data_IF_860706161685
#
_entry.id   IF_860706161685
#
_cell.length_a   1.000
_cell.length_b   1.000
_cell.length_c   1.000
_cell.angle_alpha   90.00
_cell.angle_beta   90.00
_cell.angle_gamma   90.00
#
_symmetry.space_group_name_H-M   'P 1'
#
loop_
_entity.id
_entity.type
_entity.pdbx_description
1 polymer ?
#
# COMPACT_ATOMS: atom_id res chain seq x y z
N UNK A 1 13.38 18.85 -26.06
CA UNK A 1 12.66 20.04 -24.82
C UNK A 1 12.21 20.82 -26.31
N UNK A 2 10.38 20.53 -26.04
CA UNK A 2 9.23 20.92 -26.93
C UNK A 2 8.86 22.52 -26.44
N UNK A 3 8.00 22.97 -27.10
CA UNK A 3 7.95 24.48 -27.04
C UNK A 3 6.07 24.46 -27.26
N UNK A 4 5.52 25.20 -26.07
CA UNK A 4 4.04 25.78 -26.00
C UNK A 4 4.07 26.96 -26.44
N UNK A 5 3.27 27.44 -27.47
CA UNK A 5 3.11 28.93 -27.97
C UNK A 5 2.18 29.40 -27.39
N UNK A 6 1.98 30.54 -26.67
CA UNK A 6 1.04 31.04 -26.18
C UNK A 6 0.79 32.58 -26.83
N UNK A 7 -0.29 33.00 -27.57
CA UNK A 7 -0.19 34.05 -27.96
C UNK A 7 -0.81 35.01 -27.37
N UNK A 8 0.05 36.27 -27.29
CA UNK A 8 0.01 37.27 -26.25
C UNK A 8 -0.56 38.92 -27.06
N UNK A 9 -0.36 39.92 -26.71
CA UNK A 9 -1.11 40.98 -27.32
C UNK A 9 -0.41 41.54 -28.28
N UNK A 10 -1.09 41.93 -29.69
CA UNK A 10 -0.29 42.59 -30.98
C UNK A 10 0.46 41.62 -31.70
N UNK A 11 0.01 40.05 -31.53
CA UNK A 11 0.89 39.41 -32.10
C UNK A 11 2.01 38.80 -31.53
N UNK A 12 2.65 39.11 -30.41
CA UNK A 12 3.95 39.00 -29.63
C UNK A 12 3.54 37.05 -29.19
N UNK A 13 4.18 36.40 -29.29
CA UNK A 13 4.37 35.27 -28.72
C UNK A 13 5.47 34.99 -27.58
N UNK A 14 4.77 33.91 -26.65
CA UNK A 14 5.30 33.60 -25.41
C UNK A 14 5.54 31.98 -25.59
N UNK A 15 6.65 31.55 -25.92
CA UNK A 15 7.35 30.15 -25.83
C UNK A 15 7.61 29.81 -24.46
N UNK A 16 6.48 28.75 -24.20
CA UNK A 16 6.92 28.07 -22.67
C UNK A 16 7.59 26.48 -23.31
N UNK A 17 8.71 26.38 -22.53
CA UNK A 17 9.55 25.45 -22.81
C UNK A 17 9.02 24.05 -22.12
N UNK A 18 8.79 22.90 -22.60
CA UNK A 18 8.43 21.72 -21.40
C UNK A 18 9.31 20.81 -21.51
N UNK A 19 9.69 19.87 -20.74
CA UNK A 19 10.48 18.79 -21.10
C UNK A 19 9.84 17.46 -20.46
N UNK A 20 9.48 16.68 -21.77
CA UNK A 20 8.28 15.21 -21.61
C UNK A 20 7.29 15.77 -22.40
N UNK A 21 6.96 14.33 -22.91
CA UNK A 21 5.32 14.46 -24.12
C UNK A 21 4.15 14.49 -22.84
N UNK A 22 4.56 14.33 -21.88
CA UNK A 22 2.86 14.92 -20.88
C UNK A 22 2.89 16.01 -20.44
N UNK A 23 3.68 16.26 -19.77
CA UNK A 23 3.56 17.83 -19.88
C UNK A 23 3.40 18.84 -20.91
N UNK A 24 4.26 18.81 -22.10
CA UNK A 24 3.46 18.99 -23.30
C UNK A 24 2.22 19.13 -23.47
N UNK A 25 1.65 17.96 -23.61
CA UNK A 25 0.68 17.25 -23.75
C UNK A 25 -0.06 18.45 -22.71
N UNK A 26 -0.15 18.14 -21.52
CA UNK A 26 -0.74 19.21 -20.73
C UNK A 26 -0.93 21.07 -20.67
N UNK A 27 0.67 21.14 -20.90
CA UNK A 27 0.82 22.56 -21.53
C UNK A 27 0.14 22.98 -22.44
N UNK A 28 -0.11 22.38 -23.62
CA UNK A 28 -0.58 22.57 -24.85
C UNK A 28 -2.65 22.57 -24.71
N UNK A 29 -2.69 21.41 -23.72
CA UNK A 29 -4.27 21.65 -23.47
C UNK A 29 -4.53 23.38 -22.69
N UNK A 30 -3.49 23.09 -21.42
CA UNK A 30 -3.80 24.42 -20.90
C UNK A 30 -3.73 25.70 -21.54
N UNK A 31 -2.76 25.72 -22.61
CA UNK A 31 -2.52 27.26 -23.42
C UNK A 31 -3.46 27.11 -24.36
N UNK A 32 -4.40 26.07 -24.68
CA UNK A 32 -5.25 26.24 -25.77
C UNK A 32 -6.56 26.65 -25.06
N UNK A 33 -6.79 26.46 -23.63
CA UNK A 33 -7.89 26.50 -22.46
C UNK A 33 -7.14 28.12 -22.28
N UNK A 34 -6.40 28.80 -22.26
CA UNK A 34 -6.18 29.72 -21.59
C UNK A 34 -6.54 30.78 -23.14
N UNK A 35 -6.01 30.21 -24.19
CA UNK A 35 -6.40 30.96 -25.82
C UNK A 35 -7.99 31.45 -26.30
N UNK A 36 -8.59 29.98 -25.83
CA UNK A 36 -10.17 29.96 -26.35
C UNK A 36 -11.08 30.86 -25.02
N UNK A 37 -9.99 30.37 -23.95
CA UNK A 37 -11.14 31.67 -22.71
C UNK A 37 -10.33 33.37 -22.98
N UNK A 38 -9.86 33.17 -23.81
CA UNK A 38 -9.01 34.68 -23.77
C UNK A 38 -9.57 36.01 -24.63
N UNK A 39 -11.38 35.24 -25.47
CA UNK A 39 -11.83 36.08 -26.00
C UNK A 39 -12.70 37.27 -25.40
N UNK A 40 -11.78 38.59 -25.46
CA UNK A 40 -12.37 39.20 -24.96
C UNK A 40 -11.12 39.51 -23.25
N UNK A 41 -9.92 39.41 -23.52
CA UNK A 41 -9.00 39.45 -21.44
C UNK A 41 -8.18 40.12 -22.44
N UNK A 42 -7.40 40.73 -21.32
CA UNK A 42 -6.15 41.61 -21.98
C UNK A 42 -5.36 41.22 -21.24
N UNK A 43 -4.18 40.81 -22.37
CA UNK A 43 -3.12 40.88 -22.35
C UNK A 43 -1.77 41.59 -21.66
N UNK A 44 -1.27 41.99 -20.62
CA UNK A 44 -0.08 42.91 -20.02
C UNK A 44 1.19 42.28 -19.36
N UNK A 45 2.17 42.68 -20.08
CA UNK A 45 3.29 42.37 -19.63
C UNK A 45 4.03 42.76 -18.45
N UNK A 46 3.89 41.69 -17.19
CA UNK A 46 4.24 42.18 -16.24
C UNK A 46 5.49 42.71 -15.62
N UNK A 47 5.69 43.89 -14.94
CA UNK A 47 6.83 44.18 -14.58
C UNK A 47 7.40 44.03 -13.11
N UNK A 48 8.82 43.94 -12.87
CA UNK A 48 9.32 43.09 -12.04
C UNK A 48 8.55 44.12 -10.42
N UNK A 49 8.31 43.54 -9.32
CA UNK A 49 7.64 44.41 -8.45
C UNK A 49 5.95 43.80 -8.59
N UNK A 50 5.21 45.21 -8.32
CA UNK A 50 4.03 45.00 -7.68
C UNK A 50 3.18 45.34 -9.42
N UNK A 51 2.01 44.57 -9.42
CA UNK A 51 1.12 44.96 -10.95
C UNK A 51 -0.18 44.72 -10.03
N UNK A 52 -1.16 45.76 -10.79
CA UNK A 52 -2.37 45.66 -10.68
C UNK A 52 -3.04 45.18 -12.16
N UNK A 53 -4.14 44.49 -12.20
CA UNK A 53 -4.97 43.98 -13.47
C UNK A 53 -5.64 45.29 -13.83
N UNK A 54 -5.52 45.19 -15.08
CA UNK A 54 -6.39 46.39 -15.76
C UNK A 54 -7.90 46.25 -15.84
N UNK A 55 -8.19 45.39 -15.25
CA UNK A 55 -9.54 44.59 -15.38
C UNK A 55 -10.13 43.25 -15.17
N UNK A 56 -11.15 43.04 -15.15
CA UNK A 56 -11.66 41.76 -15.21
C UNK A 56 -10.54 40.76 -16.13
N UNK A 57 -10.49 39.70 -15.87
CA UNK A 57 -10.03 38.76 -16.84
C UNK A 57 -8.43 38.82 -17.18
N UNK A 58 -7.87 39.58 -16.53
CA UNK A 58 -6.64 39.99 -16.72
C UNK A 58 -5.27 38.86 -17.26
N UNK A 59 -4.55 38.96 -18.01
CA UNK A 59 -3.74 37.87 -18.70
C UNK A 59 -2.03 38.38 -17.90
N UNK A 60 -1.25 37.92 -17.51
CA UNK A 60 0.07 38.67 -16.94
C UNK A 60 0.92 37.38 -17.87
N UNK A 61 1.98 38.33 -18.52
CA UNK A 61 3.03 37.88 -19.31
C UNK A 61 4.23 38.03 -18.97
N UNK A 62 4.81 36.98 -18.14
CA UNK A 62 6.32 37.32 -17.75
C UNK A 62 7.54 36.20 -18.56
N UNK A 63 8.37 37.45 -18.94
CA UNK A 63 9.01 37.10 -20.08
C UNK A 63 10.69 37.32 -19.58
N UNK A 64 10.93 37.90 -18.64
CA UNK A 64 12.36 37.98 -18.19
C UNK A 64 12.44 37.24 -16.33
N UNK A 65 13.04 37.05 -15.69
CA UNK A 65 13.56 36.53 -14.57
C UNK A 65 13.11 37.52 -13.40
N UNK A 66 13.09 37.79 -12.57
CA UNK A 66 11.61 38.53 -11.88
C UNK A 66 11.21 38.19 -10.49
N UNK A 67 10.42 39.39 -9.79
CA UNK A 67 9.67 38.79 -8.80
C UNK A 67 8.51 39.85 -9.07
N UNK A 68 7.76 39.53 -9.27
CA UNK A 68 6.06 39.51 -9.77
C UNK A 68 4.89 39.36 -8.37
N UNK A 69 4.19 40.65 -7.86
CA UNK A 69 3.60 40.82 -6.91
C UNK A 69 2.14 40.88 -7.67
N UNK A 70 1.19 40.03 -7.63
CA UNK A 70 0.17 40.66 -8.06
C UNK A 70 -1.43 40.95 -7.22
N UNK A 71 -1.83 41.65 -7.39
CA UNK A 71 -2.98 42.40 -6.97
C UNK A 71 -4.22 42.83 -8.30
N UNK A 72 -5.43 42.36 -7.85
CA UNK A 72 -6.56 42.60 -8.50
C UNK A 72 -7.40 40.91 -9.03
N UNK A 73 -7.78 40.89 -10.45
CA UNK A 73 -8.65 40.22 -10.83
C UNK A 73 -7.68 39.51 -11.88
N UNK A 74 -6.50 39.32 -11.70
CA UNK A 74 -5.83 38.59 -12.45
C UNK A 74 -6.25 36.83 -12.69
N UNK A 75 -6.33 36.70 -13.95
CA UNK A 75 -7.32 34.90 -13.86
C UNK A 75 -5.85 33.78 -14.47
N UNK A 76 -5.13 34.68 -15.24
CA UNK A 76 -4.22 33.87 -15.32
C UNK A 76 -2.52 34.60 -15.90
N UNK A 77 -1.70 33.63 -15.78
CA UNK A 77 -0.16 33.89 -16.26
C UNK A 77 0.33 33.17 -16.97
N UNK A 78 1.33 33.50 -17.43
CA UNK A 78 2.27 32.80 -18.34
C UNK A 78 3.70 33.23 -18.24
N UNK A 79 4.53 32.71 -17.75
CA UNK A 79 5.96 32.52 -17.65
C UNK A 79 6.70 31.96 -18.59
N UNK A 80 7.45 32.74 -19.29
CA UNK A 80 8.11 32.07 -20.65
C UNK A 80 8.78 33.39 -20.97
N UNK A 81 9.41 32.42 -22.98
CA UNK A 81 10.64 33.48 -22.97
C UNK A 81 9.73 34.45 -24.50
N UNK A 82 9.99 35.22 -24.75
CA UNK A 82 9.88 35.83 -26.15
C UNK A 82 10.09 35.62 -26.97
N UNK A 83 9.44 34.98 -28.32
CA UNK A 83 10.14 34.26 -29.87
C UNK A 83 9.82 35.42 -30.78
N UNK A 84 10.80 35.43 -31.44
CA UNK A 84 10.70 35.79 -32.85
C UNK A 84 11.03 34.60 -34.03
N UNK A 85 11.32 33.83 -33.52
CA UNK A 85 11.81 32.44 -34.11
C UNK A 85 11.41 31.38 -33.17
N UNK A 86 11.77 30.23 -33.61
CA UNK A 86 12.36 28.62 -32.97
C UNK A 86 13.62 28.46 -32.82
N UNK A 87 14.16 29.01 -32.35
CA UNK A 87 15.73 28.76 -31.94
C UNK A 87 15.72 28.83 -30.49
N UNK A 88 16.84 28.03 -29.77
CA UNK A 88 17.48 27.66 -28.45
C UNK A 88 17.59 29.22 -27.47
N UNK A 89 17.63 30.23 -27.81
CA UNK A 89 17.61 31.56 -27.07
C UNK A 89 15.95 32.10 -26.64
N UNK A 90 15.43 31.08 -27.18
CA UNK A 90 13.99 31.48 -26.60
C UNK A 90 13.45 30.73 -25.76
N UNK A 91 14.10 30.55 -24.42
CA UNK A 91 14.07 29.57 -23.47
C UNK A 91 14.14 30.87 -22.11
N UNK A 92 13.11 30.77 -21.13
CA UNK A 92 13.45 31.47 -19.93
C UNK A 92 14.46 30.63 -18.86
N UNK A 93 15.77 31.10 -19.13
CA UNK A 93 16.35 30.67 -18.13
C UNK A 93 16.95 31.13 -16.63
N UNK A 94 16.10 32.04 -16.45
CA UNK A 94 16.43 33.16 -15.06
C UNK A 94 15.10 32.62 -14.27
N UNK A 95 15.04 32.52 -12.84
CA UNK A 95 14.24 32.26 -11.81
C UNK A 95 13.46 33.11 -11.96
N UNK A 96 11.66 32.71 -11.45
CA UNK A 96 10.60 33.44 -11.69
C UNK A 96 9.77 33.41 -10.72
N UNK A 97 9.73 34.66 -9.87
CA UNK A 97 8.84 34.45 -8.98
C UNK A 97 7.05 35.26 -8.73
N UNK A 98 6.50 34.41 -8.29
CA UNK A 98 4.41 35.10 -8.58
C UNK A 98 4.37 34.81 -7.18
N UNK A 99 3.71 36.24 -7.20
CA UNK A 99 2.88 36.32 -5.86
C UNK A 99 1.91 36.56 -5.83
N UNK A 100 0.86 35.61 -5.90
CA UNK A 100 -0.69 36.06 -6.33
C UNK A 100 -1.52 35.68 -4.88
N UNK A 101 -1.01 36.21 -3.60
CA UNK A 101 -1.89 36.01 -2.40
C UNK A 101 -2.67 36.95 -2.38
N UNK A 102 -2.83 38.38 -3.00
CA UNK A 102 -3.68 39.11 -3.08
C UNK A 102 -4.53 39.22 -4.22
N UNK A 103 -4.59 37.94 -5.05
CA UNK A 103 -5.59 37.81 -6.13
C UNK A 103 -6.95 37.55 -5.52
N UNK A 104 -7.96 38.20 -6.26
CA UNK A 104 -9.27 37.34 -5.64
C UNK A 104 -9.93 36.57 -6.21
N UNK A 105 -9.69 36.13 -7.82
CA UNK A 105 -10.00 35.17 -8.54
C UNK A 105 -9.46 33.88 -8.55
N UNK A 106 -9.73 32.86 -8.74
CA UNK A 106 -8.92 31.62 -9.16
C UNK A 106 -7.54 32.07 -10.38
N UNK A 107 -6.76 31.75 -9.90
CA UNK A 107 -5.48 31.82 -11.10
C UNK A 107 -4.57 30.63 -12.00
N UNK A 108 -4.86 31.11 -13.23
CA UNK A 108 -4.20 29.54 -13.63
C UNK A 108 -2.67 30.14 -14.24
N UNK A 109 -1.83 29.37 -14.18
CA UNK A 109 -0.21 29.82 -14.21
C UNK A 109 0.51 28.67 -14.79
N UNK A 110 0.88 28.96 -16.30
CA UNK A 110 1.73 28.05 -16.88
C UNK A 110 3.29 28.96 -16.63
N UNK A 111 4.25 28.16 -16.60
CA UNK A 111 5.24 28.50 -16.25
C UNK A 111 6.31 27.46 -16.52
N UNK A 112 7.37 28.24 -18.16
CA UNK A 112 7.95 27.52 -18.56
C UNK A 112 9.69 27.84 -18.39
N UNK A 113 10.19 28.27 -16.89
CA UNK A 113 11.68 28.44 -16.54
C UNK A 113 12.03 27.49 -16.18
N UNK A 114 13.16 27.69 -16.78
CA UNK A 114 14.69 26.43 -16.76
C UNK A 114 15.25 26.70 -15.47
N UNK A 115 14.62 28.10 -14.86
CA UNK A 115 15.80 28.24 -14.13
C UNK A 115 14.93 28.43 -12.46
N UNK A 116 13.72 27.64 -12.86
CA UNK A 116 12.78 27.32 -11.33
C UNK A 116 11.92 28.50 -11.47
N UNK A 117 11.03 28.41 -10.80
CA UNK A 117 9.24 29.07 -11.06
C UNK A 117 9.12 28.85 -9.52
N UNK A 118 8.90 29.97 -8.27
CA UNK A 118 8.57 30.18 -6.83
C UNK A 118 6.90 30.69 -7.12
N UNK A 119 5.75 29.95 -6.73
CA UNK A 119 4.45 30.36 -6.70
C UNK A 119 4.14 30.83 -5.57
N UNK A 120 3.32 31.94 -4.82
CA UNK A 120 3.01 32.01 -3.79
C UNK A 120 1.10 32.06 -4.11
N UNK A 121 0.27 31.39 -3.51
CA UNK A 121 -1.06 31.23 -3.89
C UNK A 121 -2.02 31.53 -2.65
N UNK A 122 -3.17 32.55 -3.23
CA UNK A 122 -3.80 33.03 -1.98
C UNK A 122 -5.20 32.27 -1.76
N UNK A 123 -6.27 33.02 -1.19
CA UNK A 123 -7.47 32.01 -0.99
C UNK A 123 -8.13 31.73 -2.27
N UNK A 124 -8.24 32.63 -3.59
CA UNK A 124 -8.77 32.32 -4.23
C UNK A 124 -8.76 30.92 -5.29
N UNK A 125 -7.71 29.93 -4.58
CA UNK A 125 -7.28 28.61 -5.47
C UNK A 125 -6.53 28.64 -7.06
N UNK A 126 -6.56 27.88 -7.61
CA UNK A 126 -6.37 28.26 -9.16
C UNK A 126 -5.61 26.85 -9.68
N UNK A 127 -4.99 26.88 -11.07
CA UNK A 127 -4.00 25.94 -11.47
C UNK A 127 -2.24 26.61 -11.36
N UNK A 128 -1.60 25.77 -11.02
CA UNK A 128 -0.02 25.93 -11.24
C UNK A 128 0.66 24.69 -11.99
N UNK A 129 0.75 24.71 -12.89
CA UNK A 129 1.56 24.05 -14.40
C UNK A 129 3.39 24.61 -14.20
N UNK A 130 4.57 24.20 -13.73
CA UNK A 130 5.39 24.49 -13.99
C UNK A 130 5.86 22.76 -14.63
N UNK A 131 6.76 23.28 -15.73
CA UNK A 131 7.52 22.18 -16.63
C UNK A 131 8.57 21.86 -16.76
N UNK A 132 9.43 22.39 -16.20
CA UNK A 132 11.00 22.07 -15.70
C UNK A 132 11.29 22.70 -14.72
N UNK A 133 13.13 22.80 -14.77
CA UNK A 133 13.28 23.26 -12.85
C UNK A 133 13.03 22.93 -11.83
N UNK A 134 13.60 23.51 -10.97
CA UNK A 134 12.98 23.35 -9.27
C UNK A 134 12.40 24.31 -9.31
N UNK A 135 11.51 24.43 -8.96
CA UNK A 135 9.87 24.84 -8.50
C UNK A 135 9.70 24.94 -7.30
N UNK A 136 8.99 25.82 -6.66
CA UNK A 136 8.66 25.62 -5.73
C UNK A 136 7.12 26.54 -5.21
N UNK A 137 6.04 25.64 -5.03
CA UNK A 137 4.66 26.05 -5.18
C UNK A 137 4.07 26.26 -3.60
N UNK A 138 3.89 27.58 -3.18
CA UNK A 138 3.19 27.48 -1.85
C UNK A 138 1.90 27.97 -2.13
N UNK A 139 0.92 27.28 -1.78
CA UNK A 139 -0.77 27.46 -1.54
C UNK A 139 -1.07 28.37 -0.39
N UNK A 140 -2.82 28.63 -0.58
CA UNK A 140 -3.37 29.09 0.57
C UNK A 140 -4.15 28.47 0.98
N UNK A 141 -5.45 28.82 1.03
CA UNK A 141 -6.35 28.04 1.86
C UNK A 141 -7.49 27.78 0.11
N UNK A 142 -7.36 28.53 -0.69
CA UNK A 142 -8.03 27.50 -2.21
C UNK A 142 -7.71 26.29 -2.12
N UNK A 143 -8.45 25.32 -3.29
CA UNK A 143 -8.23 24.94 -3.70
C UNK A 143 -7.34 25.06 -5.37
N UNK A 144 -6.44 23.75 -5.44
CA UNK A 144 -5.68 23.77 -6.58
C UNK A 144 -4.96 22.40 -7.44
N UNK A 145 -4.78 22.83 -8.37
CA UNK A 145 -4.42 22.07 -9.09
C UNK A 145 -3.19 22.12 -9.66
N UNK A 146 -2.11 20.94 -9.12
CA UNK A 146 -0.72 21.53 -9.02
C UNK A 146 -0.23 20.87 -9.81
N UNK A 147 0.87 20.93 -11.21
CA UNK A 147 1.73 20.12 -11.95
C UNK A 147 3.22 20.85 -11.74
N UNK A 148 4.27 20.64 -11.15
CA UNK A 148 5.39 20.37 -11.23
C UNK A 148 6.13 20.15 -12.46
N UNK A 149 5.95 19.33 -13.30
CA UNK A 149 6.85 18.84 -14.34
C UNK A 149 7.90 18.63 -13.71
N UNK A 150 9.47 18.24 -14.54
CA UNK A 150 10.41 18.15 -14.66
C UNK A 150 11.90 18.75 -13.42
N UNK A 151 11.83 18.26 -12.42
CA UNK A 151 12.97 18.78 -11.21
C UNK A 151 13.01 18.32 -9.88
N UNK A 152 13.21 18.96 -9.20
CA UNK A 152 13.27 18.76 -7.09
C UNK A 152 12.95 19.88 -6.84
N UNK A 153 11.03 19.55 -7.02
CA UNK A 153 10.49 20.41 -6.42
C UNK A 153 9.71 20.66 -5.20
N UNK A 154 9.46 21.82 -4.57
CA UNK A 154 9.15 21.84 -3.10
C UNK A 154 7.23 22.21 -3.63
N UNK A 155 6.60 21.31 -3.06
CA UNK A 155 5.51 21.90 -2.69
C UNK A 155 4.94 21.96 -1.30
N UNK A 156 4.15 23.07 -0.97
CA UNK A 156 3.46 23.42 0.32
C UNK A 156 1.99 23.71 -0.25
N UNK A 157 1.29 22.65 0.23
CA UNK A 157 -0.07 22.70 -0.79
C UNK A 157 -1.00 23.81 0.00
N UNK A 158 -1.08 24.10 1.10
CA UNK A 158 -1.56 24.72 1.78
C UNK A 158 -2.87 23.97 2.71
N UNK A 159 -4.08 24.82 2.75
CA UNK A 159 -5.16 24.31 3.31
C UNK A 159 -6.45 24.23 1.62
N UNK A 160 -7.59 23.29 1.63
CA UNK A 160 -8.59 23.00 0.50
C UNK A 160 -8.17 21.46 -0.25
N UNK A 161 -8.97 21.27 -1.42
CA UNK A 161 -8.50 20.21 -1.59
C UNK A 161 -8.33 19.88 -2.73
N UNK A 162 -6.70 19.86 -2.78
CA UNK A 162 -5.70 19.81 -3.72
C UNK A 162 -5.21 18.77 -4.54
N UNK A 163 -5.28 18.60 -5.82
CA UNK A 163 -5.00 18.27 -6.73
C UNK A 163 -3.59 18.38 -7.06
N UNK A 164 -2.42 17.58 -7.04
CA UNK A 164 -0.88 17.41 -7.14
C UNK A 164 -0.48 16.31 -8.14
N UNK A 165 0.22 16.89 -9.34
CA UNK A 165 1.31 16.13 -9.83
C UNK A 165 2.57 16.06 -9.48
N UNK A 166 3.26 15.74 -8.67
CA UNK A 166 4.66 15.95 -7.95
C UNK A 166 5.68 16.05 -9.34
N UNK A 167 5.44 15.41 -10.37
CA UNK A 167 6.14 15.26 -11.82
C UNK A 167 7.51 14.63 -11.38
N UNK A 168 8.59 14.78 -11.97
CA UNK A 168 9.83 13.65 -11.89
C UNK A 168 10.83 14.40 -11.33
N UNK A 169 11.30 13.52 -9.85
CA UNK A 169 12.63 14.02 -9.26
C UNK A 169 12.40 13.44 -7.91
N UNK A 170 13.49 14.13 -7.25
CA UNK A 170 13.47 13.96 -5.71
C UNK A 170 12.53 15.30 -5.02
N UNK A 171 11.23 15.07 -5.00
CA UNK A 171 10.45 15.80 -4.88
C UNK A 171 10.18 16.50 -3.15
N UNK A 172 9.63 17.62 -2.47
CA UNK A 172 9.19 17.58 -1.32
C UNK A 172 8.11 18.07 -1.00
N UNK A 173 6.49 17.46 -0.73
CA UNK A 173 5.47 17.72 -0.30
C UNK A 173 4.55 17.98 0.88
N UNK A 174 4.28 18.92 1.05
CA UNK A 174 3.73 19.47 2.31
C UNK A 174 2.46 19.55 1.77
N UNK A 175 1.62 18.72 2.62
CA UNK A 175 -0.20 18.80 2.50
C UNK A 175 -0.69 19.27 4.25
N UNK A 176 -1.50 20.48 3.48
CA UNK A 176 -2.42 21.47 4.73
C UNK A 176 -3.66 20.28 4.76
N UNK A 177 -4.35 20.75 5.12
CA UNK A 177 -5.54 20.25 5.80
C UNK A 177 -6.56 20.04 4.46
N UNK A 178 -7.86 19.39 4.71
CA UNK A 178 -8.53 19.43 3.48
C UNK A 178 -8.35 17.90 2.74
N UNK A 179 -9.43 17.70 1.53
CA UNK A 179 -9.01 16.46 0.90
C UNK A 179 -7.94 16.27 -0.39
N UNK A 180 -6.54 16.42 -0.45
CA UNK A 180 -5.36 16.07 -1.45
C UNK A 180 -5.24 14.85 -1.87
N UNK A 181 -4.90 14.74 -2.85
CA UNK A 181 -4.56 14.26 -4.08
C UNK A 181 -3.12 14.61 -4.74
N UNK A 182 -2.63 13.44 -4.16
CA UNK A 182 -0.83 13.16 -4.67
C UNK A 182 -0.37 12.58 -6.13
N UNK A 183 0.14 12.60 -7.00
CA UNK A 183 0.47 11.54 -7.71
C UNK A 183 2.12 11.95 -7.94
N UNK A 184 2.92 10.94 -7.39
CA UNK A 184 4.03 11.23 -7.42
C UNK A 184 4.88 10.14 -7.80
N UNK A 185 6.24 10.76 -8.76
CA UNK A 185 6.66 10.01 -9.78
C UNK A 185 8.19 10.34 -9.18
N UNK A 186 8.88 9.25 -8.74
CA UNK A 186 10.57 9.54 -8.35
C UNK A 186 10.48 8.97 -6.69
N UNK A 187 11.69 9.73 -6.44
CA UNK A 187 12.02 9.48 -4.92
C UNK A 187 11.52 10.96 -3.81
N UNK A 188 10.64 10.99 -3.29
CA UNK A 188 10.11 11.65 -3.49
C UNK A 188 9.82 12.07 -1.25
N UNK A 189 9.44 12.88 -0.82
CA UNK A 189 9.16 12.93 1.22
C UNK A 189 7.54 13.65 0.89
N UNK A 190 6.41 12.78 1.51
CA UNK A 190 5.50 13.34 1.40
C UNK A 190 5.22 13.51 2.81
N UNK A 191 4.46 14.49 3.24
CA UNK A 191 3.94 14.73 4.62
C UNK A 191 2.36 15.06 4.64
N UNK A 192 1.47 15.09 4.98
CA UNK A 192 0.21 14.80 5.15
C UNK A 192 -0.40 14.21 6.37
N UNK A 193 -0.28 14.59 7.31
CA UNK A 193 -0.90 14.70 8.79
C UNK A 193 -2.82 14.91 9.17
N UNK A 194 -2.84 15.89 8.51
CA UNK A 194 -3.74 16.84 8.80
C UNK A 194 -5.17 16.49 7.42
N UNK A 195 -6.59 16.18 7.93
CA UNK A 195 -6.97 15.52 6.74
C UNK A 195 -6.92 15.05 6.39
N UNK A 196 -7.61 14.62 5.41
CA UNK A 196 -7.58 12.75 4.38
C UNK A 196 -6.97 12.90 2.94
N UNK A 197 -5.75 12.02 3.28
CA UNK A 197 -4.77 11.94 2.22
C UNK A 197 -4.98 10.80 1.05
N UNK A 198 -4.81 11.18 -0.02
CA UNK A 198 -4.77 10.24 -1.45
C UNK A 198 -3.46 10.27 -1.58
N UNK A 199 -2.58 9.29 -1.81
CA UNK A 199 -1.18 9.63 -2.35
C UNK A 199 -0.77 7.96 -3.16
N UNK A 200 -0.51 8.67 -4.74
CA UNK A 200 -0.03 7.03 -5.47
C UNK A 200 1.50 7.76 -5.88
N UNK A 201 1.94 6.38 -5.56
CA UNK A 201 3.35 6.33 -5.05
C UNK A 201 4.16 5.37 -7.00
N UNK A 202 4.58 6.25 -7.97
CA UNK A 202 3.94 5.34 -9.17
C UNK A 202 5.51 4.96 -9.42
N UNK A 203 6.40 5.82 -9.10
CA UNK A 203 7.96 5.14 -9.23
C UNK A 203 9.02 5.44 -8.03
N UNK A 204 10.00 5.16 -8.30
CA UNK A 204 11.10 5.64 -7.03
C UNK A 204 11.07 4.96 -5.73
N UNK A 205 12.02 5.47 -4.77
CA UNK A 205 11.81 5.00 -3.25
C UNK A 205 11.44 5.96 -2.24
N UNK A 206 10.19 6.23 -1.62
CA UNK A 206 9.47 7.62 -1.78
C UNK A 206 9.31 7.35 -0.02
N UNK A 207 9.23 8.36 0.69
CA UNK A 207 9.23 8.36 2.35
C UNK A 207 7.83 9.17 2.39
N UNK A 208 6.69 8.62 2.98
CA UNK A 208 5.32 8.90 2.98
C UNK A 208 4.73 8.92 4.43
N UNK A 209 4.72 10.45 5.16
CA UNK A 209 3.77 10.24 6.68
C UNK A 209 2.55 11.38 6.29
N UNK A 210 1.92 9.83 6.49
CA UNK A 210 0.18 10.70 6.21
C UNK A 210 -0.42 10.39 7.84
N UNK A 211 -1.54 11.21 7.79
CA UNK A 211 -2.32 10.96 9.50
C UNK A 211 -3.11 9.64 9.14
N UNK A 212 -4.42 9.97 9.97
CA UNK A 212 -5.61 8.84 9.81
C UNK A 212 -6.46 9.00 8.30
N UNK A 213 -6.68 8.04 8.28
CA UNK A 213 -7.77 7.89 7.14
C UNK A 213 -7.25 8.43 6.02
N UNK A 214 -6.07 7.75 5.53
CA UNK A 214 -4.61 8.18 4.29
C UNK A 214 -5.35 7.04 3.41
N UNK A 215 -5.05 6.84 1.84
CA UNK A 215 -4.85 5.76 0.94
C UNK A 215 -4.00 6.43 0.53
N UNK A 216 -3.14 4.92 0.24
CA UNK A 216 -2.14 5.04 -0.66
C UNK A 216 -1.62 3.75 -1.51
N UNK A 217 -1.88 4.45 -2.91
CA UNK A 217 -1.59 3.04 -3.69
C UNK A 217 0.15 3.17 -3.88
N UNK A 218 0.64 2.19 -3.86
CA UNK A 218 2.40 1.72 -4.11
C UNK A 218 2.29 0.72 -5.47
N UNK A 219 2.68 1.64 -6.53
CA UNK A 219 2.95 0.57 -7.46
C UNK A 219 5.18 0.59 -7.72
N UNK A 220 5.49 1.33 -6.19
CA UNK A 220 6.89 1.30 -6.86
C UNK A 220 7.59 0.14 -5.70
N UNK A 221 8.66 0.56 -5.11
CA UNK A 221 9.66 -0.39 -3.80
C UNK A 221 10.64 0.06 -3.15
N UNK A 222 10.57 0.02 -2.09
CA UNK A 222 11.46 0.47 -1.04
C UNK A 222 11.04 1.51 -0.49
N UNK A 223 9.73 1.80 -0.62
CA UNK A 223 8.92 2.83 -0.14
C UNK A 223 9.26 2.59 1.51
N UNK A 224 9.12 4.12 2.35
CA UNK A 224 9.02 3.64 3.79
C UNK A 224 7.74 4.61 3.88
N UNK A 225 6.52 4.11 4.52
CA UNK A 225 5.31 4.56 4.70
C UNK A 225 4.88 4.52 6.02
N UNK A 226 4.86 5.26 6.74
CA UNK A 226 3.58 5.77 7.82
C UNK A 226 2.47 6.54 7.53
N UNK A 227 1.46 5.97 8.22
CA UNK A 227 -0.12 6.33 8.35
C UNK A 227 -0.43 6.30 9.43
N UNK A 228 -1.28 6.82 9.95
CA UNK A 228 -2.20 6.84 11.04
C UNK A 228 -3.97 5.76 10.83
N UNK A 229 -4.68 5.72 11.93
CA UNK A 229 -5.35 5.26 11.88
C UNK A 229 -6.66 4.86 10.82
N UNK A 230 -7.46 3.76 10.60
CA UNK A 230 -8.50 4.02 9.74
C UNK A 230 -7.73 3.64 8.22
N UNK A 231 -6.25 3.86 7.46
CA UNK A 231 -6.05 3.94 6.43
C UNK A 231 -5.41 3.01 5.76
N UNK A 232 -5.40 3.11 4.70
CA UNK A 232 -5.61 1.42 3.48
C UNK A 232 -4.46 1.80 2.81
N UNK A 233 -3.30 0.96 2.62
CA UNK A 233 -2.00 1.23 1.54
C UNK A 233 -2.06 -0.17 1.08
N UNK A 234 -2.36 0.10 -0.52
CA UNK A 234 -2.18 -1.20 -1.61
C UNK A 234 -0.95 -1.49 -2.17
N UNK A 235 -0.57 -2.55 -2.40
CA UNK A 235 0.61 -2.70 -3.53
C UNK A 235 1.94 -2.46 -2.94
N UNK A 236 2.96 -2.18 -3.85
CA UNK A 236 4.13 -2.02 -2.59
C UNK A 236 5.25 -3.29 -2.74
N UNK A 237 6.37 -3.28 -2.73
CA UNK A 237 7.22 -4.51 -2.88
C UNK A 237 8.53 -3.89 -1.87
N UNK A 238 9.05 -4.72 -0.95
CA UNK A 238 10.26 -4.63 0.06
C UNK A 238 10.12 -3.37 0.36
N UNK A 239 9.06 -2.72 1.06
CA UNK A 239 8.35 -1.55 1.71
C UNK A 239 8.11 -1.62 3.24
N UNK A 240 8.94 -0.50 3.92
CA UNK A 240 8.29 -0.74 5.25
C UNK A 240 7.49 0.15 5.87
N UNK A 241 6.19 -0.72 6.28
CA UNK A 241 4.59 0.33 6.24
C UNK A 241 4.37 0.29 7.94
N UNK A 242 3.79 1.31 8.11
CA UNK A 242 3.91 1.60 9.50
C UNK A 242 2.65 2.04 9.84
N UNK A 243 1.64 1.75 10.46
CA UNK A 243 -0.08 1.72 11.19
C UNK A 243 0.64 2.03 12.72
N UNK A 244 0.22 3.65 12.75
CA UNK A 244 0.57 4.00 14.01
C UNK A 244 -0.72 4.87 15.07
N UNK A 245 -2.03 3.88 14.48
CA UNK A 245 -3.14 4.48 14.79
C UNK A 245 -4.28 2.90 15.18
N UNK A 246 -5.07 2.86 15.80
CA UNK A 246 -5.97 2.05 16.26
C UNK A 246 -6.48 0.42 15.44
N UNK A 247 -6.44 0.88 14.22
CA UNK A 247 -6.87 -0.02 12.65
C UNK A 247 -5.90 0.70 11.87
N UNK A 248 -5.95 -0.69 10.45
CA UNK A 248 -5.38 -0.05 9.10
C UNK A 248 -5.65 -1.68 8.30
N UNK A 249 -5.37 -1.41 7.36
CA UNK A 249 -5.80 -2.30 5.85
C UNK A 249 -4.50 -2.30 5.15
N UNK A 250 -3.95 -3.15 5.04
CA UNK A 250 -3.19 -3.16 3.49
C UNK A 250 -3.28 -4.49 2.58
N UNK A 251 -3.11 -4.39 0.83
CA UNK A 251 -3.41 -5.29 0.44
C UNK A 251 -2.39 -5.46 -0.88
N UNK A 252 -2.06 -6.24 -0.75
CA UNK A 252 -1.03 -6.27 -2.26
C UNK A 252 -0.05 -6.55 -1.75
N UNK A 253 0.47 -6.16 -0.51
CA UNK A 253 2.17 -6.11 -0.33
C UNK A 253 2.84 -7.46 -0.46
N UNK A 254 4.44 -7.03 -1.26
CA UNK A 254 5.11 -7.90 -1.80
C UNK A 254 6.25 -8.07 -0.55
N UNK A 255 6.64 -9.01 -0.04
CA UNK A 255 7.86 -9.08 0.57
C UNK A 255 8.60 -7.47 1.56
N UNK A 256 7.16 -7.32 1.90
CA UNK A 256 7.39 -6.27 3.08
C UNK A 256 7.85 -6.16 4.29
N UNK A 257 8.14 -5.15 4.82
CA UNK A 257 8.11 -5.40 6.55
C UNK A 257 6.54 -4.12 7.29
N UNK A 258 5.78 -5.11 7.46
CA UNK A 258 4.66 -4.30 8.09
C UNK A 258 4.56 -4.09 9.75
N UNK A 259 4.30 -3.34 9.97
CA UNK A 259 4.01 -2.79 11.77
C UNK A 259 2.94 -2.15 11.70
N UNK A 260 2.45 -3.02 12.76
CA UNK A 260 0.51 -2.06 13.19
C UNK A 260 0.73 -2.01 14.88
N UNK A 261 0.73 -0.91 15.26
CA UNK A 261 0.58 -0.37 16.92
C UNK A 261 -1.19 -0.80 17.24
N UNK A 262 -2.22 -1.07 16.16
CA UNK A 262 -3.56 -2.01 16.70
C UNK A 262 -3.93 -2.60 15.79
N UNK A 263 -5.01 -2.56 15.40
CA UNK A 263 -4.99 -4.29 14.86
C UNK A 263 -5.02 -3.66 13.09
N UNK A 264 -4.87 -4.83 12.71
CA UNK A 264 -4.42 -4.48 11.11
C UNK A 264 -4.94 -5.97 10.33
N UNK A 265 -5.99 -5.16 9.08
CA UNK A 265 -6.02 -6.13 7.77
C UNK A 265 -5.07 -6.43 6.98
N UNK A 266 -4.90 -7.85 6.73
CA UNK A 266 -3.93 -7.93 5.55
C UNK A 266 -4.81 -8.79 4.31
N UNK A 267 -4.25 -8.42 3.21
CA UNK A 267 -4.73 -9.20 1.79
C UNK A 267 -4.71 -9.03 1.22
N UNK A 268 -4.14 -10.82 0.57
CA UNK A 268 -3.51 -11.06 -1.05
C UNK A 268 -1.85 -10.43 -0.71
N UNK A 269 -1.30 -10.88 0.48
CA UNK A 269 -0.32 -10.34 1.06
C UNK A 269 0.79 -11.46 0.73
N UNK A 270 2.17 -11.74 -0.56
CA UNK A 270 3.27 -12.33 -0.55
C UNK A 270 4.22 -12.15 0.60
N UNK A 271 4.64 -13.29 1.06
CA UNK A 271 6.56 -13.05 1.57
C UNK A 271 6.60 -11.96 2.89
N UNK A 272 5.53 -11.64 3.43
CA UNK A 272 5.61 -10.56 4.33
C UNK A 272 6.30 -11.03 5.47
N UNK A 273 7.19 -9.78 6.09
CA UNK A 273 7.06 -9.36 7.39
C UNK A 273 6.35 -8.83 8.33
N UNK A 274 5.25 -9.53 9.20
CA UNK A 274 4.30 -8.42 9.85
C UNK A 274 4.49 -9.03 11.52
N UNK A 275 4.69 -7.35 12.23
CA UNK A 275 4.71 -7.01 13.66
C UNK A 275 3.25 -6.12 13.94
N UNK A 276 2.27 -6.77 14.31
CA UNK A 276 0.91 -6.60 14.96
C UNK A 276 0.72 -6.28 16.42
N UNK A 277 0.65 -5.20 17.76
CA UNK A 277 0.21 -4.96 18.51
C UNK A 277 -0.70 -5.86 19.11
N UNK A 278 -1.93 -5.53 18.28
CA UNK A 278 -3.78 -6.14 18.70
C UNK A 278 -3.55 -7.54 17.49
N UNK A 279 -5.13 -7.70 17.01
CA UNK A 279 -5.39 -8.75 16.52
C UNK A 279 -4.63 -7.77 14.98
N UNK A 280 -4.21 -9.19 14.24
CA UNK A 280 -4.65 -9.51 13.23
C UNK A 280 -5.48 -10.10 12.27
N UNK A 281 -6.05 -9.84 11.25
CA UNK A 281 -6.92 -10.46 9.90
C UNK A 281 -5.75 -11.02 8.92
N UNK A 282 -5.31 -11.57 8.40
CA UNK A 282 -4.83 -12.45 7.02
C UNK A 282 -5.46 -13.00 6.05
N UNK A 283 -5.84 -12.39 5.09
CA UNK A 283 -6.86 -12.91 4.18
C UNK A 283 -6.20 -13.53 2.91
N UNK A 284 -6.22 -14.61 2.21
CA UNK A 284 -5.56 -15.35 1.03
C UNK A 284 -4.56 -15.14 0.73
N UNK A 285 -3.43 -14.81 1.72
CA UNK A 285 -1.59 -14.78 1.47
C UNK A 285 -1.20 -15.85 1.37
N UNK A 286 -0.24 -15.57 0.69
CA UNK A 286 0.80 -16.50 0.24
C UNK A 286 2.26 -16.39 0.21
N UNK A 287 3.15 -17.19 -0.10
CA UNK A 287 4.89 -17.32 0.43
C UNK A 287 5.13 -17.20 1.50
N UNK A 288 6.26 -17.24 1.92
CA UNK A 288 7.10 -17.22 3.20
C UNK A 288 6.51 -15.82 3.54
N UNK A 289 5.35 -16.30 5.11
CA UNK A 289 5.44 -15.05 5.72
C UNK A 289 5.92 -15.36 7.53
N UNK A 290 6.05 -14.51 8.03
CA UNK A 290 6.39 -14.20 9.51
C UNK A 290 5.50 -13.64 9.59
N UNK A 291 4.60 -13.81 11.31
CA UNK A 291 3.82 -13.18 11.61
C UNK A 291 4.63 -13.27 13.21
N UNK A 292 4.58 -11.80 14.23
CA UNK A 292 3.64 -11.81 15.54
C UNK A 292 2.99 -10.82 15.68
N UNK A 293 2.13 -11.64 16.32
CA UNK A 293 0.91 -10.55 16.39
C UNK A 293 -0.02 -11.01 18.41
N UNK A 294 -0.73 -10.09 18.33
CA UNK A 294 -1.59 -10.15 19.72
C UNK A 294 -2.45 -11.12 19.81
N UNK A 295 -3.18 -11.36 18.64
CA UNK A 295 -4.44 -12.51 18.50
C UNK A 295 -4.10 -12.13 16.64
N UNK A 296 -4.40 -13.82 16.04
CA UNK A 296 -4.52 -13.86 14.64
C UNK A 296 -5.86 -14.71 14.54
N UNK A 297 -6.15 -14.39 13.04
CA UNK A 297 -7.45 -14.93 12.45
C UNK A 297 -6.99 -14.91 10.67
N UNK A 298 -6.32 -15.93 10.52
CA UNK A 298 -5.48 -16.28 8.97
C UNK A 298 -6.78 -17.31 8.16
N UNK A 299 -6.78 -16.82 7.15
CA UNK A 299 -7.14 -17.51 5.92
C UNK A 299 -6.11 -17.74 4.93
N UNK A 300 -5.47 -18.48 4.82
CA UNK A 300 -4.23 -18.96 3.66
C UNK A 300 -4.90 -19.43 2.10
N UNK A 301 -3.85 -19.61 1.18
CA UNK A 301 -4.06 -19.68 0.11
C UNK A 301 -2.64 -20.63 -0.12
N UNK A 302 -2.94 -20.97 -1.15
CA UNK A 302 -2.21 -22.63 -1.79
C UNK A 302 -0.78 -21.50 -1.87
N UNK A 303 0.07 -22.60 -1.24
CA UNK A 303 1.86 -21.96 -0.97
C UNK A 303 2.00 -21.12 -0.27
N UNK A 304 1.07 -21.07 0.73
CA UNK A 304 1.25 -20.29 1.99
C UNK A 304 2.54 -21.30 2.92
N UNK A 305 3.77 -20.47 3.67
CA UNK A 305 4.19 -20.72 4.06
C UNK A 305 4.63 -19.68 5.55
N UNK A 306 4.25 -20.07 6.79
CA UNK A 306 4.32 -18.99 7.91
C UNK A 306 4.65 -19.16 8.81
N UNK A 307 5.16 -18.83 9.51
CA UNK A 307 5.82 -18.58 10.87
C UNK A 307 5.15 -18.03 11.84
N UNK A 308 4.91 -18.52 12.83
CA UNK A 308 3.79 -17.38 13.73
C UNK A 308 4.12 -17.38 15.35
N UNK A 309 4.00 -16.67 15.72
CA UNK A 309 4.25 -15.63 16.99
C UNK A 309 3.31 -15.56 17.64
N UNK A 310 2.36 -15.89 18.44
CA UNK A 310 1.25 -14.96 19.00
C UNK A 310 0.88 -15.24 20.46
N UNK A 311 0.52 -14.10 21.33
CA UNK A 311 0.45 -13.99 22.60
C UNK A 311 -1.23 -14.10 22.95
N UNK A 312 -1.51 -14.46 21.98
CA UNK A 312 -3.53 -14.51 21.99
C UNK A 312 -4.33 -15.57 20.96
N UNK A 313 -5.14 -15.98 21.28
CA UNK A 313 -5.55 -17.25 20.45
C UNK A 313 -5.54 -16.92 18.61
N UNK A 314 -5.22 -17.91 18.13
CA UNK A 314 -4.99 -18.28 16.95
C UNK A 314 -5.99 -19.36 16.34
N UNK A 315 -7.06 -18.50 15.13
CA UNK A 315 -7.68 -19.55 13.81
C UNK A 315 -6.94 -19.21 12.92
N UNK A 316 -6.26 -20.61 12.42
CA UNK A 316 -5.85 -20.82 10.75
C UNK A 316 -6.71 -21.48 9.93
N UNK A 317 -6.85 -21.18 8.85
CA UNK A 317 -8.07 -22.12 8.09
C UNK A 317 -6.72 -22.01 6.88
N UNK A 318 -6.03 -22.71 6.28
CA UNK A 318 -5.53 -23.12 5.01
C UNK A 318 -6.26 -23.29 4.03
N UNK A 319 -7.43 -23.66 3.98
CA UNK A 319 -8.46 -23.38 2.52
C UNK A 319 -7.65 -25.09 1.78
N UNK A 320 -8.08 -24.63 0.35
CA UNK A 320 -7.08 -25.19 -0.41
C UNK A 320 -5.48 -25.32 -1.10
N UNK A 321 -5.26 -26.35 -1.06
CA UNK A 321 -4.05 -26.79 -1.72
C UNK A 321 -2.67 -26.41 -0.38
N UNK A 322 -1.19 -26.86 -0.93
CA UNK A 322 0.10 -27.43 0.02
C UNK A 322 0.36 -26.13 0.73
N UNK A 323 0.46 -25.94 1.91
CA UNK A 323 0.10 -25.02 3.22
C UNK A 323 1.02 -25.70 4.06
N UNK A 324 2.22 -24.30 5.08
CA UNK A 324 2.55 -24.35 5.82
C UNK A 324 1.87 -23.85 7.14
N UNK A 325 2.35 -23.98 8.49
CA UNK A 325 2.32 -23.07 9.14
C UNK A 325 3.12 -23.75 10.39
N UNK A 326 4.16 -22.98 11.06
CA UNK A 326 4.70 -22.90 12.16
C UNK A 326 4.68 -22.05 13.30
N UNK A 327 3.78 -22.45 14.31
CA UNK A 327 2.95 -22.15 15.09
C UNK A 327 3.99 -22.20 16.46
N UNK A 328 5.35 -23.12 16.51
CA UNK A 328 6.33 -23.19 17.60
C UNK A 328 6.14 -21.97 18.54
N UNK A 329 6.45 -20.57 18.50
CA UNK A 329 6.24 -19.71 19.03
C UNK A 329 4.82 -18.74 19.53
N UNK A 330 4.03 -19.49 19.51
CA UNK A 330 2.73 -19.02 19.77
C UNK A 330 2.78 -19.30 21.13
N UNK A 331 2.10 -19.06 22.01
CA UNK A 331 1.96 -19.35 23.52
C UNK A 331 0.51 -19.83 23.53
N UNK A 332 -0.29 -19.58 22.76
CA UNK A 332 -1.99 -19.50 23.47
C UNK A 332 -2.25 -20.88 22.36
N UNK A 333 -3.21 -21.46 22.21
CA UNK A 333 -4.31 -22.49 21.59
C UNK A 333 -3.85 -21.72 19.77
N UNK A 334 -3.43 -22.87 18.99
CA UNK A 334 -3.71 -22.48 17.44
C UNK A 334 -4.87 -23.48 17.23
N UNK A 335 -5.68 -22.87 16.30
CA UNK A 335 -6.57 -24.22 16.41
C UNK A 335 -6.58 -23.87 14.19
N UNK A 336 -5.70 -24.97 13.88
CA UNK A 336 -5.38 -25.21 12.38
C UNK A 336 -6.19 -25.83 11.56
N UNK A 337 -7.53 -25.33 10.82
CA UNK A 337 -8.15 -26.53 9.68
C UNK A 337 -7.47 -26.43 8.32
N UNK A 338 -7.53 -27.70 7.82
CA UNK A 338 -7.20 -27.57 6.17
C UNK A 338 -8.12 -28.20 5.70
N UNK A 339 -8.65 -28.26 4.64
CA UNK A 339 -10.11 -28.64 3.80
C UNK A 339 -9.05 -29.76 2.71
N UNK A 340 -8.43 -29.13 1.38
CA UNK A 340 -7.56 -30.22 0.94
C UNK A 340 -6.47 -29.80 0.50
N UNK A 341 -5.35 -30.71 0.23
CA UNK A 341 -3.72 -30.60 -0.25
C UNK A 341 -2.98 -31.07 0.92
N UNK A 342 -1.68 -30.83 0.93
CA UNK A 342 -0.77 -31.73 1.86
C UNK A 342 -0.68 -30.27 2.93
N UNK A 343 -0.17 -30.78 4.09
CA UNK A 343 -0.24 -29.61 5.30
C UNK A 343 0.72 -30.03 5.84
N UNK A 344 1.70 -28.64 6.57
CA UNK A 344 2.57 -29.20 7.86
C UNK A 344 2.24 -28.05 8.85
N UNK A 345 1.57 -28.84 9.40
CA UNK A 345 1.15 -27.81 10.90
C UNK A 345 1.77 -28.26 12.66
N UNK A 346 2.70 -26.83 12.78
CA UNK A 346 2.94 -27.31 14.40
C UNK A 346 2.46 -26.16 15.27
N UNK A 347 2.05 -26.89 16.00
CA UNK A 347 1.12 -25.98 17.30
C UNK A 347 2.15 -25.27 18.10
N UNK A 348 2.01 -25.01 19.51
CA UNK A 348 2.88 -24.07 20.26
C UNK A 348 3.08 -24.63 21.82
N UNK A 349 3.10 -23.89 22.20
CA UNK A 349 2.99 -24.08 23.83
C UNK A 349 1.68 -24.59 25.03
N UNK A 350 0.44 -24.15 23.80
CA UNK A 350 -1.29 -24.25 23.77
C UNK A 350 -1.51 -25.65 23.93
N UNK A 351 -2.81 -25.65 24.38
CA UNK A 351 -3.78 -26.82 24.02
C UNK A 351 -4.20 -26.73 22.41
N UNK A 352 -3.72 -27.18 21.78
CA UNK A 352 -3.97 -26.68 20.12
C UNK A 352 -4.58 -27.83 19.28
N UNK A 353 -5.20 -27.42 18.20
CA UNK A 353 -6.21 -28.55 17.18
C UNK A 353 -5.90 -28.10 16.36
N UNK A 354 -5.22 -29.79 15.42
CA UNK A 354 -4.78 -29.63 14.53
C UNK A 354 -5.56 -30.63 13.57
N UNK A 355 -6.61 -29.84 12.26
CA UNK A 355 -7.26 -30.42 11.94
C UNK A 355 -6.46 -30.75 10.45
N UNK A 356 -6.29 -31.94 10.02
CA UNK A 356 -5.55 -32.14 8.66
C UNK A 356 -5.83 -32.15 7.09
N UNK A 357 -7.32 -31.75 7.07
CA UNK A 357 -8.27 -32.26 6.03
C UNK A 357 -8.26 -33.60 5.31
N UNK A 358 -8.23 -33.33 3.89
CA UNK A 358 -8.00 -34.40 3.19
C UNK A 358 -6.48 -34.19 2.00
N UNK A 359 -5.63 -35.30 1.76
CA UNK A 359 -4.70 -35.50 1.57
C UNK A 359 -3.24 -35.67 2.54
N UNK A 360 -2.32 -35.46 2.41
CA UNK A 360 -1.70 -35.44 3.76
C UNK A 360 -0.90 -35.01 4.60
N UNK A 361 -1.25 -34.64 5.52
CA UNK A 361 -0.72 -33.98 7.14
C UNK A 361 0.22 -34.69 7.68
N UNK A 362 1.26 -33.81 8.25
CA UNK A 362 2.37 -34.00 9.01
C UNK A 362 2.12 -32.21 10.00
N UNK A 363 2.25 -33.47 11.63
CA UNK A 363 1.50 -32.49 12.43
C UNK A 363 2.18 -32.73 13.69
N UNK A 364 3.12 -31.39 14.34
CA UNK A 364 3.55 -31.16 15.68
C UNK A 364 2.62 -30.67 16.65
N UNK A 365 1.74 -31.36 17.56
CA UNK A 365 1.21 -30.97 18.25
C UNK A 365 1.92 -29.54 19.42
N UNK A 366 3.47 -29.94 19.81
CA UNK A 366 3.81 -29.13 20.93
C UNK A 366 3.91 -29.58 22.31
N UNK A 367 3.90 -28.24 22.46
CA UNK A 367 3.41 -28.76 24.69
C UNK A 367 1.75 -28.85 24.65
N UNK A 368 1.71 -28.89 25.60
CA UNK A 368 -0.02 -28.57 26.24
C UNK A 368 -0.53 -30.35 25.74
N UNK A 369 -2.18 -30.41 25.49
CA UNK A 369 -2.93 -31.05 25.35
C UNK A 369 -3.33 -31.25 24.38
N UNK A 370 -2.98 -31.59 23.18
CA UNK A 370 -3.36 -30.98 21.81
C UNK A 370 -4.24 -32.23 21.20
N UNK A 371 -4.99 -32.10 20.21
CA UNK A 371 -6.16 -32.53 19.57
C UNK A 371 -5.49 -32.95 18.17
N UNK A 372 -5.23 -33.93 17.39
CA UNK A 372 -4.91 -34.04 16.26
C UNK A 372 -6.11 -34.67 15.74
N UNK A 373 -6.95 -34.48 14.53
CA UNK A 373 -8.06 -34.67 13.69
C UNK A 373 -8.13 -34.83 12.18
N UNK A 374 -8.46 -35.97 11.86
CA UNK A 374 -8.63 -36.56 10.24
C UNK A 374 -10.29 -36.69 10.18
N UNK A 375 -10.62 -36.55 8.77
CA UNK A 375 -12.03 -36.30 8.34
C UNK A 375 -11.94 -37.44 7.13
N UNK A 376 -13.33 -38.47 7.36
CA UNK A 376 -13.67 -38.77 6.22
C UNK A 376 -13.96 -38.21 5.25
N UNK A 377 -14.04 -38.33 3.92
CA UNK A 377 -14.06 -37.51 2.74
C UNK A 377 -14.40 -37.56 1.43
N UNK A 378 -15.05 -37.35 0.09
CA UNK A 378 -14.50 -37.91 -1.12
C UNK A 378 -13.55 -38.09 -1.83
N UNK A 379 -12.64 -37.47 -1.55
CA UNK A 379 -10.88 -37.12 -1.86
C UNK A 379 -10.03 -38.24 -0.92
N UNK A 380 -10.79 -39.26 0.11
CA UNK A 380 -9.96 -39.57 0.86
C UNK A 380 -8.60 -40.01 0.84
N UNK A 381 -7.85 -40.59 1.68
CA UNK A 381 -6.41 -41.24 1.34
C UNK A 381 -5.25 -39.98 1.65
N UNK A 382 -4.25 -40.59 1.76
CA UNK A 382 -3.09 -39.25 2.19
C UNK A 382 -1.92 -40.32 3.63
N UNK A 383 -0.98 -39.91 3.52
CA UNK A 383 0.07 -40.42 4.33
C UNK A 383 0.15 -39.56 5.74
N UNK A 384 -0.30 -39.90 7.07
CA UNK A 384 -0.31 -38.34 7.65
C UNK A 384 0.58 -38.79 8.61
N UNK A 385 1.44 -37.83 9.68
CA UNK A 385 2.22 -38.45 10.41
C UNK A 385 1.86 -37.17 11.57
N UNK A 386 1.86 -37.56 12.52
CA UNK A 386 1.57 -37.01 13.77
C UNK A 386 3.51 -37.73 14.52
N UNK A 387 4.36 -36.16 14.65
CA UNK A 387 5.48 -36.19 15.23
C UNK A 387 5.83 -36.66 16.40
N UNK A 388 4.78 -36.28 17.56
CA UNK A 388 4.79 -35.64 18.83
C UNK A 388 4.13 -36.54 19.93
N UNK A 389 3.10 -36.91 19.08
CA UNK A 389 2.14 -37.74 20.14
C UNK A 389 2.12 -38.05 21.68
N UNK A 390 3.67 -38.74 21.62
CA UNK A 390 3.88 -38.94 23.40
C UNK A 390 4.28 -37.55 23.72
N UNK A 391 4.54 -36.26 23.49
CA UNK A 391 4.98 -35.37 24.75
C UNK A 391 3.82 -34.77 25.69
N UNK A 392 2.38 -35.07 25.35
CA UNK A 392 1.50 -35.37 26.25
C UNK A 392 0.72 -36.50 27.03
N UNK A 393 0.38 -37.32 27.56
CA UNK A 393 -0.48 -37.91 28.19
C UNK A 393 -2.13 -37.22 28.00
N UNK A 394 -2.48 -36.27 27.63
CA UNK A 394 -3.47 -35.66 27.77
C UNK A 394 -3.77 -35.87 25.63
N UNK A 395 -2.76 -36.06 24.92
CA UNK A 395 -3.03 -35.34 23.56
C UNK A 395 -4.67 -36.44 22.92
N UNK A 396 -5.11 -36.31 22.16
CA UNK A 396 -6.04 -37.10 21.85
C UNK A 396 -6.15 -37.39 20.41
N UNK A 397 -6.46 -38.18 19.26
CA UNK A 397 -6.79 -38.07 18.22
C UNK A 397 -8.47 -38.20 18.07
N UNK A 398 -9.04 -37.61 17.11
CA UNK A 398 -10.65 -37.27 16.23
C UNK A 398 -10.43 -37.93 15.18
N UNK A 399 -11.02 -38.86 15.21
CA UNK A 399 -11.27 -39.71 13.89
C UNK A 399 -13.15 -39.35 13.47
N UNK A 400 -13.38 -38.62 12.45
CA UNK A 400 -14.51 -37.61 12.02
C UNK A 400 -15.28 -38.68 10.84
N UNK A 401 -16.57 -38.76 10.94
CA UNK A 401 -17.29 -39.39 10.35
C UNK A 401 -16.79 -40.74 9.45
N UNK A 402 -15.87 -41.00 10.03
CA UNK A 402 -15.30 -42.84 10.35
C UNK A 402 -16.31 -44.06 10.97
N UNK A 403 -17.23 -43.58 11.28
CA UNK A 403 -18.50 -44.29 11.95
C UNK A 403 -17.72 -45.54 13.04
N UNK A 404 -16.69 -45.31 13.59
CA UNK A 404 -15.94 -46.06 14.28
C UNK A 404 -16.33 -46.45 16.17
N UNK A 405 -17.50 -45.12 16.42
CA UNK A 405 -18.41 -45.69 17.40
C UNK A 405 -19.04 -46.55 17.56
N UNK A 406 -19.10 -47.88 17.20
CA UNK A 406 -20.35 -48.52 16.84
C UNK A 406 -19.54 -49.62 16.34
N UNK A 407 -19.57 -51.03 17.39
CA UNK A 407 -19.73 -52.52 16.66
C UNK A 407 -17.98 -52.29 16.85
N UNK A 408 -16.93 -52.30 17.86
CA UNK A 408 -15.56 -52.63 18.03
C UNK A 408 -14.80 -52.33 16.56
N UNK A 409 -15.41 -50.91 15.70
CA UNK A 409 -14.43 -50.71 14.62
C UNK A 409 -13.32 -50.05 15.03
N UNK A 410 -13.11 -49.11 16.33
CA UNK A 410 -11.94 -48.80 16.59
C UNK A 410 -11.02 -50.00 17.07
N UNK A 411 -11.22 -50.90 17.59
CA UNK A 411 -10.52 -52.08 18.33
C UNK A 411 -9.68 -53.05 17.02
N UNK A 412 -10.87 -52.55 15.89
CA UNK A 412 -9.66 -54.04 15.47
C UNK A 412 -9.05 -52.81 14.14
N UNK A 413 -8.94 -51.59 14.25
CA UNK A 413 -8.17 -51.11 13.74
C UNK A 413 -6.57 -50.79 14.77
N UNK A 414 -6.86 -50.69 15.69
CA UNK A 414 -5.66 -50.72 16.75
C UNK A 414 -5.08 -52.03 17.00
N UNK A 415 -5.69 -53.32 16.64
CA UNK A 415 -5.17 -54.70 16.66
C UNK A 415 -4.62 -55.24 15.27
N UNK A 416 -5.14 -54.08 14.58
CA UNK A 416 -4.06 -54.34 12.81
C UNK A 416 -2.93 -53.19 13.00
N UNK A 417 -2.84 -52.45 14.05
CA UNK A 417 -2.47 -51.49 13.60
C UNK A 417 -0.60 -52.15 13.72
N UNK A 418 0.63 -51.64 13.10
CA UNK A 418 1.88 -51.80 12.40
C UNK A 418 2.93 -51.16 13.39
N UNK A 419 3.79 -52.01 14.11
CA UNK A 419 4.86 -51.59 14.88
C UNK A 419 6.44 -51.63 14.19
N UNK A 420 6.71 -50.31 13.82
CA UNK A 420 7.70 -51.01 13.42
C UNK A 420 8.66 -49.44 13.54
N UNK A 421 10.26 -49.61 13.67
CA UNK A 421 11.11 -48.67 13.90
C UNK A 421 10.68 -47.80 14.76
N UNK A 422 9.76 -47.96 16.13
CA UNK A 422 9.42 -47.25 17.04
C UNK A 422 8.47 -46.45 17.38
N UNK A 423 7.66 -46.72 16.31
CA UNK A 423 6.16 -45.90 15.43
C UNK A 423 5.15 -46.86 15.31
N UNK A 424 4.41 -46.62 15.77
CA UNK A 424 2.27 -47.38 15.25
C UNK A 424 2.06 -46.86 14.10
N UNK A 425 1.45 -47.21 13.35
CA UNK A 425 0.76 -47.08 12.14
C UNK A 425 -0.68 -47.71 12.21
N UNK A 426 -1.90 -46.78 11.78
CA UNK A 426 -3.11 -47.29 11.54
C UNK A 426 -2.97 -47.01 10.44
N UNK A 427 -3.95 -47.93 9.44
CA UNK A 427 -4.92 -47.57 8.61
C UNK A 427 -6.67 -47.39 9.04
N UNK A 428 -7.12 -46.51 8.24
CA UNK A 428 -8.44 -45.74 8.32
C UNK A 428 -9.13 -47.16 7.14
N UNK A 429 -10.52 -46.78 7.05
CA UNK A 429 -11.34 -47.25 6.17
C UNK A 429 -11.14 -47.21 4.46
N UNK A 430 -10.54 -45.72 4.33
CA UNK A 430 -10.65 -44.78 3.30
C UNK A 430 -8.84 -45.38 2.92
N UNK A 431 -8.51 -45.59 3.39
CA UNK A 431 -6.95 -46.26 3.22
C UNK A 431 -6.16 -44.98 3.75
N UNK A 432 -6.84 -44.15 4.52
CA UNK A 432 -5.73 -42.92 5.22
C UNK A 432 -4.74 -43.75 5.95
N UNK A 433 -3.69 -43.48 6.15
CA UNK A 433 -2.79 -44.20 7.15
C UNK A 433 -2.13 -43.24 7.97
N UNK A 434 -2.29 -43.12 9.31
CA UNK A 434 -1.91 -42.24 10.14
C UNK A 434 -0.85 -43.52 10.99
N UNK A 435 0.96 -42.60 10.58
CA UNK A 435 2.33 -42.76 11.46
C UNK A 435 2.14 -41.90 12.71
N UNK A 436 2.26 -42.53 14.29
CA UNK A 436 2.62 -41.82 15.14
C UNK A 436 4.10 -42.14 15.69
N UNK A 437 4.73 -41.28 15.26
CA UNK A 437 6.08 -41.40 15.64
C UNK A 437 6.60 -41.41 17.11
N UNK A 438 7.38 -42.21 17.62
CA UNK A 438 7.74 -42.55 18.71
C UNK A 438 6.85 -43.43 19.81
N UNK A 439 5.88 -43.83 19.15
CA UNK A 439 4.69 -44.23 20.20
C UNK A 439 4.14 -45.63 19.68
N UNK A 440 4.49 -47.08 20.69
CA UNK A 440 4.48 -48.21 20.44
C UNK A 440 3.14 -48.92 20.74
N UNK A 441 2.19 -48.14 21.53
CA UNK A 441 1.28 -48.59 22.91
C UNK A 441 0.17 -47.94 22.58
N UNK A 442 0.02 -47.52 21.03
CA UNK A 442 -1.67 -46.67 21.16
C UNK A 442 -3.13 -47.59 21.51
N UNK A 443 -3.87 -46.63 22.61
CA UNK A 443 -5.05 -47.22 22.94
C UNK A 443 -5.90 -46.51 22.54
N UNK A 444 -7.46 -47.21 23.24
CA UNK A 444 -8.53 -46.85 22.62
C UNK A 444 -8.67 -45.36 23.93
N UNK A 445 -8.45 -44.77 24.53
CA UNK A 445 -8.54 -43.68 25.43
C UNK A 445 -7.46 -42.67 24.73
N UNK A 446 -6.83 -42.88 23.53
CA UNK A 446 -5.93 -41.76 23.04
C UNK A 446 -6.95 -41.32 21.70
N UNK A 447 -8.04 -41.68 21.76
CA UNK A 447 -9.10 -41.61 20.67
C UNK A 447 -10.32 -41.18 20.97
N UNK A 448 -10.87 -40.04 20.61
CA UNK A 448 -11.48 -39.45 21.23
C UNK A 448 -13.43 -39.33 19.31
N UNK A 449 -13.81 -39.84 19.77
CA UNK A 449 -14.64 -40.53 19.25
C UNK A 449 -16.00 -39.63 19.06
N UNK A 450 -16.11 -38.90 18.06
CA UNK A 450 -17.42 -37.82 17.80
C UNK A 450 -18.18 -37.95 16.30
#
# INVERSE_FOLDING_TARGET
>A
MAIVTVMGAAGTNVNVTVDGGDTLALANMYAKTLQSTAAGKSFSNLQNGFNTAGGANSVGVVTVGGAYALDGAYVNIVAGALSSGESDDSVLKAPVAIDARQVTTPVDVIAGSLGGTTFLGGAAGGSFLATAGDNVFIGGTGNFTIDMGAGNDLIVSGNGNNTINAGSGENQIFLGSGANSVDSMGSDTIVGTLGTQSVTIGAGSSLVQLGANATIVDTASKSVVSVGGGSTVSGGAQDQVSFTGASGTISGAVSDTISAAGNLQVVQGVGNTISVSGSLTFLNGTGMTSVVAGQSTIFGAAGLSMTLGTSGPTLFVANAGNQTIDGAQASTPLHAFADDGDVNFVGGSGNDTLVGGTGSATMTGGAGNNLFAFTNGPSSGGDNVITDFGSSAGNLVALYQYGYQNNNGLQAILSAATVSGGNSTIQLSDHTQITFVGVTDLKASDFTLS
#
